data_IF_630592437012
#
_entry.id   IF_630592437012
#
_cell.length_a   1.000
_cell.length_b   1.000
_cell.length_c   1.000
_cell.angle_alpha   90.00
_cell.angle_beta   90.00
_cell.angle_gamma   90.00
#
_symmetry.space_group_name_H-M   'P 1'
#
loop_
_entity.id
_entity.type
_entity.pdbx_description
1 polymer ?
#
# COMPACT_ATOMS: atom_id res chain seq x y z
N UNK A 1 -11.40 6.77 10.97
CA UNK A 1 -10.97 8.53 10.57
C UNK A 1 -10.20 8.53 9.44
N UNK A 2 -10.68 9.30 8.95
CA UNK A 2 -10.05 9.53 7.33
C UNK A 2 -10.81 11.60 7.28
N UNK A 3 -9.61 12.00 6.63
CA UNK A 3 -9.98 13.13 5.62
C UNK A 3 -10.73 13.31 4.46
N UNK A 4 -11.03 12.23 4.09
CA UNK A 4 -12.16 12.40 2.99
C UNK A 4 -11.59 12.86 1.72
N UNK A 5 -10.71 12.85 1.60
CA UNK A 5 -9.98 13.47 0.24
C UNK A 5 -11.07 13.18 -1.01
N UNK A 6 -10.73 11.84 -0.93
CA UNK A 6 -11.43 11.13 -2.21
C UNK A 6 -12.94 10.39 -1.99
N UNK A 7 -13.64 11.25 -1.27
CA UNK A 7 -15.48 10.98 -0.74
C UNK A 7 -14.97 9.62 0.24
N UNK A 8 -16.25 9.46 0.75
CA UNK A 8 -16.96 8.31 1.63
C UNK A 8 -17.41 7.30 0.93
N UNK A 9 -16.72 6.13 0.58
CA UNK A 9 -17.13 4.60 -0.24
C UNK A 9 -17.19 3.34 1.20
N UNK A 10 -17.61 3.76 2.25
CA UNK A 10 -17.91 2.65 3.30
C UNK A 10 -19.29 2.76 3.70
N UNK A 11 -19.76 1.38 3.42
CA UNK A 11 -21.19 1.20 4.29
C UNK A 11 -21.60 1.19 5.51
N UNK A 12 -22.43 1.89 5.96
CA UNK A 12 -23.19 2.46 7.05
C UNK A 12 -23.42 0.93 7.41
N UNK A 13 -22.95 0.57 9.03
CA UNK A 13 -23.00 -0.55 9.50
C UNK A 13 -22.95 -0.13 11.26
N UNK A 14 -23.64 -1.07 11.82
CA UNK A 14 -24.17 -0.50 13.30
C UNK A 14 -23.20 -0.38 13.92
N UNK A 15 -21.67 -1.00 14.09
CA UNK A 15 -20.82 -1.21 14.77
C UNK A 15 -19.81 -0.04 13.89
N UNK A 16 -19.65 0.69 12.77
CA UNK A 16 -19.26 1.31 12.32
C UNK A 16 -19.15 2.87 12.43
N UNK A 17 -18.53 3.21 13.40
CA UNK A 17 -18.44 4.86 13.47
C UNK A 17 -17.30 5.78 12.43
N UNK A 18 -17.87 6.52 11.28
CA UNK A 18 -16.71 7.50 10.73
C UNK A 18 -16.67 8.96 11.40
N UNK A 19 -15.52 9.14 11.21
CA UNK A 19 -15.24 10.25 11.68
C UNK A 19 -14.13 11.00 10.39
N UNK A 20 -14.63 12.43 10.16
CA UNK A 20 -13.76 12.68 9.32
C UNK A 20 -13.31 13.98 10.20
N UNK A 21 -11.78 13.44 10.24
CA UNK A 21 -10.62 14.65 10.93
C UNK A 21 -9.36 14.29 10.37
N UNK A 22 -8.35 15.51 10.24
CA UNK A 22 -7.05 15.51 9.99
C UNK A 22 -6.42 14.62 11.07
N UNK A 23 -5.50 13.83 10.94
CA UNK A 23 -4.29 13.08 11.61
C UNK A 23 -3.45 13.78 12.02
N UNK A 24 -3.46 15.00 11.78
CA UNK A 24 -2.67 15.96 12.66
C UNK A 24 -3.46 16.64 14.05
N UNK A 25 -4.88 16.35 13.69
CA UNK A 25 -5.46 17.08 14.91
C UNK A 25 -5.88 16.15 15.72
N UNK A 26 -4.75 15.66 16.56
CA UNK A 26 -4.87 14.56 17.31
C UNK A 26 -5.70 14.69 18.34
N UNK A 27 -6.84 15.58 18.91
CA UNK A 27 -7.50 15.79 20.01
C UNK A 27 -8.74 15.47 19.53
N UNK A 28 -8.59 15.31 17.81
CA UNK A 28 -10.40 14.97 17.43
C UNK A 28 -10.38 13.32 17.18
N UNK A 29 -9.27 12.97 17.24
CA UNK A 29 -9.30 11.19 16.95
C UNK A 29 -9.46 10.35 18.72
N UNK A 30 -10.75 9.79 19.04
CA UNK A 30 -10.82 9.46 19.77
C UNK A 30 -9.88 8.31 20.40
N UNK A 31 -9.91 8.00 21.33
CA UNK A 31 -9.04 6.79 21.53
C UNK A 31 -9.71 6.10 23.08
N UNK A 32 -10.85 6.43 23.67
CA UNK A 32 -11.40 5.53 24.77
C UNK A 32 -12.16 4.21 24.14
N UNK A 33 -11.76 2.50 25.35
CA UNK A 33 -11.83 1.98 24.82
C UNK A 33 -11.35 1.10 23.50
N UNK A 34 -10.42 1.73 22.99
CA UNK A 34 -9.59 1.45 21.74
C UNK A 34 -8.69 0.38 22.19
N UNK A 35 -8.49 -1.13 21.52
CA UNK A 35 -7.85 -1.82 21.59
C UNK A 35 -6.58 -2.13 20.87
N UNK A 36 -7.17 -1.63 19.76
CA UNK A 36 -6.05 -1.68 18.51
C UNK A 36 -5.94 -0.55 17.60
N UNK A 37 -5.10 0.11 16.71
CA UNK A 37 -4.74 1.12 15.87
C UNK A 37 -4.31 0.30 14.49
N UNK A 38 -4.95 0.36 13.54
CA UNK A 38 -4.77 0.54 12.41
C UNK A 38 -4.39 1.65 11.43
N UNK A 39 -3.41 1.96 11.86
CA UNK A 39 -2.93 3.49 10.83
C UNK A 39 -2.51 3.62 9.65
N UNK A 40 -3.25 3.52 8.50
CA UNK A 40 -3.58 3.36 7.08
C UNK A 40 -3.48 5.00 6.72
N UNK A 41 -3.67 6.05 7.74
CA UNK A 41 -3.54 7.41 7.05
C UNK A 41 -2.19 8.10 6.82
N UNK A 42 -1.89 8.23 5.32
CA UNK A 42 -0.73 9.17 4.82
C UNK A 42 -0.88 9.74 3.75
N UNK A 43 0.03 10.44 3.50
CA UNK A 43 0.46 10.85 1.95
C UNK A 43 0.98 9.72 1.52
N UNK A 44 0.21 9.25 0.46
CA UNK A 44 0.86 8.07 -0.50
C UNK A 44 1.07 8.27 -1.35
N UNK A 45 2.22 7.22 -1.77
CA UNK A 45 2.99 6.91 -3.11
C UNK A 45 4.09 8.22 -3.36
N UNK A 46 5.00 8.05 -4.39
CA UNK A 46 6.25 8.61 -4.42
C UNK A 46 6.22 10.28 -4.93
N UNK A 47 5.49 9.95 -6.16
CA UNK A 47 4.80 11.49 -6.51
C UNK A 47 4.41 12.46 -5.60
N UNK A 48 3.49 11.90 -4.83
CA UNK A 48 2.43 12.81 -4.66
C UNK A 48 3.10 13.26 -3.39
N UNK A 49 3.98 12.77 -2.17
CA UNK A 49 4.92 12.65 -1.07
C UNK A 49 5.76 14.15 -2.03
N UNK A 50 6.19 14.09 -3.09
CA UNK A 50 7.54 15.05 -3.83
C UNK A 50 6.67 16.38 -3.91
N UNK A 51 5.65 16.36 -4.28
CA UNK A 51 4.77 17.68 -4.11
C UNK A 51 4.93 18.73 -2.87
N UNK A 52 4.85 18.59 -2.27
CA UNK A 52 4.96 19.00 -0.70
C UNK A 52 5.63 18.46 0.28
N UNK A 53 6.96 17.83 0.43
CA UNK A 53 7.70 17.39 1.18
C UNK A 53 7.68 17.85 2.56
N UNK A 54 7.71 18.78 2.99
CA UNK A 54 7.03 19.35 4.33
C UNK A 54 6.24 18.70 5.01
N UNK A 55 4.42 19.08 4.01
CA UNK A 55 3.41 18.18 4.56
C UNK A 55 3.13 16.90 4.66
N UNK A 56 4.32 15.79 3.89
CA UNK A 56 4.62 14.66 3.72
C UNK A 56 4.88 14.28 4.93
N UNK A 57 6.19 14.70 5.77
CA UNK A 57 6.93 14.40 6.39
C UNK A 57 5.99 14.67 8.19
N UNK A 58 5.12 16.01 7.93
CA UNK A 58 4.36 16.49 8.99
C UNK A 58 2.92 14.92 9.13
N UNK A 59 2.34 14.79 8.01
CA UNK A 59 1.44 14.15 7.61
C UNK A 59 1.65 12.37 8.54
N UNK A 60 2.93 12.04 7.44
CA UNK A 60 3.60 10.60 7.56
C UNK A 60 4.06 10.29 8.79
N UNK A 61 4.71 10.94 9.23
CA UNK A 61 6.07 11.23 10.12
C UNK A 61 5.67 11.88 12.04
N UNK A 62 5.33 12.64 11.78
CA UNK A 62 4.77 13.80 12.94
C UNK A 62 3.49 12.99 13.66
N UNK A 63 2.86 12.97 12.74
CA UNK A 63 1.12 12.60 13.31
C UNK A 63 1.71 11.09 13.83
N UNK A 64 1.82 10.25 12.99
CA UNK A 64 2.55 8.66 13.52
C UNK A 64 2.67 8.83 14.88
N UNK A 65 4.22 9.77 15.49
CA UNK A 65 4.57 9.90 16.48
C UNK A 65 3.19 10.50 17.65
N UNK A 66 2.71 11.34 17.55
CA UNK A 66 1.66 12.15 18.26
C UNK A 66 0.74 10.74 18.43
N UNK A 67 -0.28 10.15 17.35
CA UNK A 67 -0.86 9.24 17.38
C UNK A 67 -0.50 7.56 18.50
N UNK A 68 0.76 7.64 18.41
CA UNK A 68 1.36 6.45 18.94
C UNK A 68 1.08 6.61 20.44
N UNK A 69 1.34 8.25 20.70
CA UNK A 69 1.79 8.69 22.37
C UNK A 69 0.69 8.28 22.78
N UNK A 70 -0.63 9.04 22.23
CA UNK A 70 -1.69 9.24 22.74
C UNK A 70 -3.12 7.58 22.58
N UNK A 71 -2.11 6.90 21.92
CA UNK A 71 -2.52 5.36 21.98
C UNK A 71 -1.77 4.78 23.25
N UNK A 72 -0.65 4.93 23.59
CA UNK A 72 -0.02 4.29 24.88
C UNK A 72 -0.34 5.19 25.93
N UNK A 73 -0.78 6.28 26.41
CA UNK A 73 -1.60 7.02 27.07
C UNK A 73 -2.88 6.79 27.58
N UNK A 74 -3.60 6.02 26.52
CA UNK A 74 -4.75 5.32 26.23
C UNK A 74 -5.37 4.32 26.78
N UNK A 75 -3.37 3.36 26.88
CA UNK A 75 -3.52 1.98 26.86
C UNK A 75 -3.96 1.36 25.95
N UNK A 76 -4.01 1.44 24.67
CA UNK A 76 -4.66 1.29 23.53
C UNK A 76 -3.04 -0.45 23.27
N UNK A 77 -3.84 -1.71 23.05
CA UNK A 77 -2.71 -2.81 23.16
C UNK A 77 -1.40 -3.30 21.72
N UNK A 78 -2.21 -2.51 21.01
CA UNK A 78 -1.69 -3.50 19.54
C UNK A 78 -1.84 -1.80 18.32
N UNK A 79 -0.75 -1.70 17.66
CA UNK A 79 -0.56 -0.32 16.74
C UNK A 79 0.12 -1.49 15.51
N UNK A 80 -0.91 -1.03 14.55
CA UNK A 80 -0.58 -1.92 13.05
C UNK A 80 -0.31 -0.82 12.42
N UNK A 81 0.61 -0.67 12.01
CA UNK A 81 1.57 0.25 10.72
C UNK A 81 1.38 0.00 9.27
N UNK A 82 0.84 1.03 8.29
CA UNK A 82 1.53 0.66 6.84
C UNK A 82 2.27 1.82 6.42
N UNK A 83 3.65 1.15 6.97
CA UNK A 83 4.61 0.97 5.62
C UNK A 83 5.10 0.77 4.48
N UNK A 84 5.79 0.66 3.76
CA UNK A 84 5.90 0.63 2.12
C UNK A 84 7.22 -0.57 2.07
N UNK A 85 6.81 -1.35 1.22
CA UNK A 85 7.79 -2.01 0.60
C UNK A 85 8.94 -0.90 -0.03
N UNK A 86 8.89 0.03 -0.44
CA UNK A 86 9.59 1.11 -1.36
C UNK A 86 10.68 1.86 -0.35
N UNK A 87 10.95 1.44 0.87
CA UNK A 87 11.77 2.10 1.92
C UNK A 87 13.20 1.43 1.45
N UNK A 88 13.24 0.39 1.37
CA UNK A 88 13.96 -0.36 0.74
C UNK A 88 15.40 0.24 -0.19
N UNK A 89 14.49 1.25 -1.24
CA UNK A 89 14.97 2.02 -2.00
C UNK A 89 15.58 1.05 -3.57
N UNK A 90 16.67 1.30 -4.10
CA UNK A 90 17.31 0.31 -5.29
C UNK A 90 17.80 -0.93 -4.38
N UNK A 91 17.56 -2.08 -4.97
CA UNK A 91 18.26 -3.35 -3.95
C UNK A 91 18.84 -4.08 -5.37
N UNK A 92 20.02 -4.54 -5.19
CA UNK A 92 20.49 -5.87 -5.95
C UNK A 92 20.49 -6.96 -5.35
N UNK A 93 19.96 -7.48 -4.59
CA UNK A 93 20.00 -7.95 -3.49
C UNK A 93 18.48 -9.35 -4.23
N UNK A 94 18.99 -10.33 -4.17
CA UNK A 94 17.69 -11.18 -5.37
C UNK A 94 16.75 -11.57 -4.43
N UNK A 95 16.77 -11.27 -3.17
CA UNK A 95 15.84 -11.48 -2.06
C UNK A 95 15.80 -10.62 -0.69
N UNK A 96 14.80 -9.67 -1.14
CA UNK A 96 15.16 -8.04 0.04
C UNK A 96 14.22 -8.59 1.04
N UNK A 97 14.99 -8.87 2.36
CA UNK A 97 14.28 -9.34 3.82
C UNK A 97 13.91 -7.98 4.41
N UNK A 98 13.79 -8.54 5.71
CA UNK A 98 13.33 -7.13 6.37
C UNK A 98 14.52 -6.66 7.74
N UNK A 99 15.67 -7.24 7.72
CA UNK A 99 16.82 -7.17 8.31
C UNK A 99 17.73 -6.11 7.34
N UNK A 100 17.53 -6.15 6.30
CA UNK A 100 18.52 -5.15 5.16
C UNK A 100 18.26 -3.53 5.02
N UNK A 101 19.33 -3.07 4.62
CA UNK A 101 19.69 -1.76 5.19
C UNK A 101 18.18 -0.38 3.83
N UNK A 102 17.68 -0.22 5.25
CA UNK A 102 16.95 0.43 4.26
C UNK A 102 17.49 1.95 3.74
N UNK A 103 17.50 2.31 2.30
CA UNK A 103 17.83 3.55 1.34
C UNK A 103 16.42 4.09 0.60
N UNK A 104 16.26 5.42 1.38
CA UNK A 104 14.87 5.53 0.74
C UNK A 104 15.08 7.03 0.31
N UNK A 105 14.72 6.84 -1.21
CA UNK A 105 15.10 7.65 -2.03
C UNK A 105 13.99 8.89 -2.55
N UNK A 106 12.63 8.76 -1.95
CA UNK A 106 11.56 9.74 -2.29
C UNK A 106 11.66 10.06 -1.21
N UNK A 107 10.83 11.12 -0.74
CA UNK A 107 10.45 12.19 0.60
C UNK A 107 9.22 10.88 1.13
N UNK A 108 8.27 10.79 0.39
CA UNK A 108 7.36 9.70 0.68
C UNK A 108 7.97 8.59 1.64
N UNK A 109 9.22 7.60 0.80
CA UNK A 109 9.74 6.81 1.44
C UNK A 109 10.70 7.29 2.66
N UNK A 110 11.27 8.05 2.39
CA UNK A 110 12.18 9.16 4.05
C UNK A 110 10.95 8.88 5.32
N UNK A 111 9.54 9.50 4.82
CA UNK A 111 8.84 9.93 5.80
C UNK A 111 8.43 8.47 6.27
N UNK A 112 8.19 7.59 5.61
CA UNK A 112 7.63 6.05 5.94
C UNK A 112 9.06 5.40 6.61
N UNK A 113 10.13 5.33 6.52
CA UNK A 113 11.13 5.04 7.59
C UNK A 113 11.36 6.09 8.51
N UNK A 114 11.37 7.05 8.80
CA UNK A 114 11.11 8.09 9.73
C UNK A 114 10.42 7.06 10.72
N UNK A 115 8.93 7.27 9.98
CA UNK A 115 7.50 6.63 10.98
C UNK A 115 7.68 5.11 11.52
N UNK A 116 8.27 4.52 11.03
CA UNK A 116 9.25 3.34 11.64
C UNK A 116 10.26 2.94 12.81
N UNK A 117 10.81 3.76 12.33
CA UNK A 117 12.13 4.30 13.73
C UNK A 117 11.62 4.82 14.52
N UNK A 118 10.65 6.28 14.13
CA UNK A 118 9.80 6.51 15.91
C UNK A 118 8.83 5.50 15.85
N UNK A 119 8.17 4.55 15.42
CA UNK A 119 7.04 3.99 15.87
C UNK A 119 8.47 2.55 16.91
N UNK A 120 9.22 2.14 16.19
CA UNK A 120 9.94 1.39 17.04
C UNK A 120 10.60 1.81 18.29
N UNK A 121 10.80 3.01 18.40
CA UNK A 121 11.19 3.54 19.67
C UNK A 121 10.20 3.74 20.66
N UNK A 122 9.28 2.79 20.66
CA UNK A 122 8.13 2.45 21.80
C UNK A 122 7.69 1.07 21.66
N UNK A 123 8.31 0.34 21.55
CA UNK A 123 8.36 -1.11 21.49
C UNK A 123 7.59 -1.64 22.92
N UNK A 124 8.44 -1.51 23.34
CA UNK A 124 8.45 -1.93 25.06
C UNK A 124 7.24 -1.17 25.95
N UNK A 125 6.79 -0.46 25.09
CA UNK A 125 5.34 0.37 25.42
C UNK A 125 4.29 -0.16 25.03
N UNK A 126 4.06 -0.37 23.74
CA UNK A 126 3.30 -1.05 22.95
C UNK A 126 3.24 -1.90 22.00
N UNK A 127 2.33 -3.07 21.71
CA UNK A 127 2.75 -4.01 20.62
C UNK A 127 2.41 -3.14 18.97
N UNK A 128 3.56 -3.43 18.46
CA UNK A 128 4.29 -3.09 17.06
C UNK A 128 4.01 -4.33 16.05
N UNK A 129 3.25 -3.57 15.02
CA UNK A 129 3.44 -4.65 13.42
C UNK A 129 3.41 -3.12 12.98
N UNK A 130 4.67 -3.43 11.74
CA UNK A 130 5.51 -2.92 10.51
C UNK A 130 4.74 -3.75 9.70
N UNK A 131 4.13 -3.33 8.74
CA UNK A 131 3.72 -3.92 7.18
C UNK A 131 4.57 -3.11 6.08
N UNK A 132 5.32 -3.95 5.67
CA UNK A 132 5.86 -3.17 3.88
C UNK A 132 5.15 -3.89 3.00
N UNK A 133 4.01 -3.41 2.37
CA UNK A 133 3.49 -4.18 1.48
C UNK A 133 4.15 -3.67 0.48
N UNK A 134 4.13 -4.78 -0.58
CA UNK A 134 4.38 -4.47 -2.36
C UNK A 134 3.26 -3.57 -2.58
N UNK A 135 3.33 -3.10 -3.85
CA UNK A 135 2.46 -2.82 -4.88
C UNK A 135 1.22 -3.53 -4.44
N UNK A 136 -0.29 -2.77 -4.24
CA UNK A 136 -1.15 -3.24 -3.89
C UNK A 136 -2.07 -3.85 -5.00
N UNK A 137 -2.47 -4.82 -6.27
CA UNK A 137 -3.28 -4.76 -7.14
C UNK A 137 -4.63 -5.25 -6.49
N UNK A 138 -5.73 -5.19 -7.85
CA UNK A 138 -7.14 -5.69 -7.63
C UNK A 138 -8.24 -4.61 -7.64
N UNK A 139 -9.49 -4.59 -7.33
CA UNK A 139 -10.37 -3.80 -6.82
C UNK A 139 -10.85 -3.09 -6.02
N UNK A 140 -10.92 -2.09 -5.99
CA UNK A 140 -11.22 -1.56 -5.08
C UNK A 140 -12.20 -0.58 -4.97
N UNK A 141 -13.33 0.22 -4.12
CA UNK A 141 -14.79 1.29 -4.19
C UNK A 141 -13.84 2.34 -4.76
N UNK A 142 -12.72 2.71 -3.73
CA UNK A 142 -11.64 3.91 -4.35
C UNK A 142 -10.33 3.31 -5.40
N UNK A 143 -10.38 3.15 -6.57
CA UNK A 143 -9.68 2.74 -7.32
C UNK A 143 -8.50 3.36 -7.55
N UNK A 144 -7.29 3.02 -7.44
CA UNK A 144 -6.02 3.82 -8.31
C UNK A 144 -5.64 2.82 -9.40
N UNK A 145 -5.77 3.49 -10.64
CA UNK A 145 -5.53 3.57 -11.70
C UNK A 145 -4.18 3.53 -12.66
N UNK A 146 -3.20 4.13 -11.79
CA UNK A 146 -1.53 4.61 -11.93
C UNK A 146 -0.48 3.86 -10.91
N UNK A 147 -1.00 2.73 -10.83
CA UNK A 147 -0.25 1.10 -10.49
C UNK A 147 -0.10 0.55 -11.32
N UNK A 148 0.88 -0.83 -11.66
CA UNK A 148 1.47 -0.89 -12.61
C UNK A 148 0.13 -2.13 -13.33
N UNK A 149 -0.10 -2.78 -12.18
CA UNK A 149 -1.55 -3.76 -12.77
C UNK A 149 -2.81 -3.27 -13.14
N UNK A 150 -3.08 -2.42 -12.65
CA UNK A 150 -4.39 -1.49 -12.81
C UNK A 150 -4.07 -0.47 -13.81
N UNK A 151 -3.31 -0.11 -14.56
CA UNK A 151 -2.95 0.75 -15.03
C UNK A 151 -2.80 0.00 -16.13
N UNK A 152 -1.91 -1.05 -16.76
CA UNK A 152 -1.90 -1.41 -17.84
C UNK A 152 -3.06 -2.67 -18.53
N UNK A 153 -3.57 -2.91 -17.69
CA UNK A 153 -5.00 -3.37 -17.33
C UNK A 153 -5.64 -2.70 -18.22
N UNK A 154 -6.18 -1.18 -17.54
CA UNK A 154 -6.96 -0.16 -18.26
C UNK A 154 -6.52 -0.18 -19.84
N UNK A 155 -5.28 0.34 -19.95
CA UNK A 155 -4.93 0.73 -21.08
C UNK A 155 -4.98 0.06 -22.25
N UNK A 156 -5.16 -1.96 -22.17
CA UNK A 156 -5.78 -2.63 -22.89
C UNK A 156 -7.24 -2.52 -23.25
N UNK A 157 -7.84 -2.14 -21.90
CA UNK A 157 -9.50 -2.18 -21.85
C UNK A 157 -9.77 -0.69 -22.92
N UNK A 158 -9.20 0.73 -22.62
CA UNK A 158 -9.86 1.55 -23.13
C UNK A 158 -8.82 2.16 -24.68
N UNK A 159 -7.87 1.56 -24.55
CA UNK A 159 -6.71 2.23 -25.94
C UNK A 159 -6.46 1.08 -26.53
N UNK A 160 -7.43 0.12 -26.15
CA UNK A 160 -6.54 -1.32 -27.78
C UNK A 160 -4.97 -1.78 -27.61
N UNK A 161 -4.64 -1.05 -27.03
CA UNK A 161 -3.02 -1.11 -26.52
C UNK A 161 -2.15 -0.98 -25.59
N UNK A 162 -1.04 -2.05 -25.12
CA UNK A 162 -0.27 -1.97 -24.04
C UNK A 162 0.94 -0.94 -24.14
N UNK A 163 1.24 0.09 -23.44
CA UNK A 163 2.16 0.67 -23.83
C UNK A 163 3.44 0.30 -22.53
N UNK A 164 4.35 -0.59 -22.37
CA UNK A 164 5.62 -0.92 -21.76
C UNK A 164 6.68 0.03 -21.85
N UNK A 165 6.83 0.89 -20.45
CA UNK A 165 8.00 1.97 -20.39
C UNK A 165 9.06 0.98 -20.03
N UNK A 166 10.26 0.26 -20.58
CA UNK A 166 11.47 -0.25 -20.11
C UNK A 166 11.21 -1.65 -20.21
N UNK A 167 10.35 -2.46 -19.60
CA UNK A 167 9.30 -3.62 -18.86
C UNK A 167 10.65 -4.65 -17.95
N UNK A 168 11.65 -4.83 -18.17
CA UNK A 168 12.09 -5.94 -17.34
C UNK A 168 12.48 -5.33 -16.04
N UNK A 169 12.06 -3.80 -15.41
CA UNK A 169 12.06 -3.75 -13.96
C UNK A 169 10.67 -4.32 -13.69
N UNK A 170 11.46 -5.35 -12.08
CA UNK A 170 10.79 -6.29 -11.18
C UNK A 170 9.76 -5.37 -10.40
N UNK A 171 8.86 -5.87 -10.09
CA UNK A 171 8.00 -5.31 -9.16
C UNK A 171 6.87 -6.02 -8.53
N UNK A 172 7.52 -6.28 -7.22
CA UNK A 172 6.41 -7.01 -6.29
C UNK A 172 5.01 -6.62 -5.70
N UNK A 173 4.33 -7.45 -6.11
CA UNK A 173 2.90 -7.29 -6.39
C UNK A 173 2.21 -8.16 -5.08
N UNK A 174 0.80 -7.50 -4.31
CA UNK A 174 0.06 -8.44 -3.41
C UNK A 174 -1.28 -8.09 -3.77
N UNK A 175 -2.30 -8.84 -3.90
CA UNK A 175 -3.81 -8.82 -4.30
C UNK A 175 -3.94 -7.86 -2.87
N UNK A 176 -5.43 -7.03 -3.32
CA UNK A 176 -6.42 -6.41 -2.49
C UNK A 176 -6.78 -7.05 -1.21
N UNK A 177 -7.11 -8.51 -1.94
CA UNK A 177 -8.33 -9.00 -0.22
C UNK A 177 -7.17 -9.74 0.45
N UNK A 178 -5.65 -9.68 -0.30
CA UNK A 178 -4.67 -10.93 1.16
C UNK A 178 -3.93 -9.60 1.79
N UNK A 179 -3.75 -8.61 1.09
CA UNK A 179 -3.49 -7.38 1.94
C UNK A 179 -4.45 -6.87 3.24
N UNK A 180 -6.02 -6.90 2.76
CA UNK A 180 -6.81 -6.54 4.23
C UNK A 180 -6.87 -8.12 4.91
N UNK A 181 -6.30 -9.50 4.09
CA UNK A 181 -5.97 -10.51 5.05
C UNK A 181 -5.00 -10.50 5.76
N UNK A 182 -3.53 -9.93 5.64
CA UNK A 182 -2.94 -9.47 6.26
C UNK A 182 -2.55 -8.94 6.97
N UNK A 183 -3.42 -7.84 7.31
CA UNK A 183 -4.26 -6.62 8.57
C UNK A 183 -4.76 -7.46 9.30
N UNK A 184 -5.91 -8.20 9.09
CA UNK A 184 -6.74 -9.18 9.94
C UNK A 184 -5.88 -9.91 10.26
N UNK A 185 -5.22 -10.80 10.00
CA UNK A 185 -4.31 -12.16 10.48
C UNK A 185 -3.70 -11.38 11.84
N UNK A 186 -2.76 -9.96 11.66
CA UNK A 186 -2.17 -9.72 12.66
C UNK A 186 -2.80 -8.87 13.98
N UNK A 187 -4.19 -8.49 13.62
CA UNK A 187 -5.11 -8.44 14.39
C UNK A 187 -6.04 -9.53 14.91
N UNK A 188 -5.91 -10.16 14.69
CA UNK A 188 -6.16 -11.68 15.34
C UNK A 188 -5.30 -12.12 16.49
N UNK A 189 -3.67 -12.13 15.47
CA UNK A 189 -2.37 -12.35 16.51
C UNK A 189 -2.33 -11.72 17.86
N UNK A 190 -3.02 -9.86 17.68
CA UNK A 190 -2.55 -9.40 19.07
C UNK A 190 -1.10 -9.25 19.22
N UNK A 191 -0.78 -9.69 20.67
CA UNK A 191 0.45 -8.88 20.78
C UNK A 191 1.94 -10.18 20.73
N UNK A 192 0.89 -11.42 20.03
CA UNK A 192 1.73 -11.90 18.92
C UNK A 192 2.71 -11.88 18.36
N UNK A 193 4.03 -11.64 18.06
CA UNK A 193 5.14 -11.75 16.90
C UNK A 193 4.88 -10.83 16.48
N UNK A 194 5.45 -9.77 17.44
CA UNK A 194 5.39 -8.02 17.31
C UNK A 194 6.68 -7.89 16.43
N UNK A 195 7.20 -7.13 15.24
CA UNK A 195 7.76 -6.41 14.72
C UNK A 195 7.68 -6.22 13.51
N UNK A 196 8.64 -6.19 12.29
CA UNK A 196 8.55 -5.43 10.90
C UNK A 196 8.11 -7.45 9.60
N UNK A 197 7.49 -6.70 8.94
CA UNK A 197 6.75 -7.80 8.06
C UNK A 197 6.53 -7.25 6.66
N UNK A 198 7.32 -7.83 6.01
CA UNK A 198 7.15 -7.97 4.22
C UNK A 198 5.64 -8.33 3.71
N UNK A 199 4.66 -7.82 2.97
CA UNK A 199 3.80 -8.45 2.39
C UNK A 199 3.43 -8.19 1.16
N UNK A 200 4.44 -9.24 0.25
CA UNK A 200 4.60 -9.00 -1.20
C UNK A 200 4.48 -10.60 -1.53
N UNK A 201 4.06 -11.34 -2.67
CA UNK A 201 3.71 -12.67 -2.62
C UNK A 201 4.30 -12.47 -4.56
N UNK A 202 4.06 -11.54 -5.44
CA UNK A 202 4.77 -12.11 -6.40
C UNK A 202 5.37 -10.78 -7.19
N UNK A 203 6.81 -11.41 -7.16
CA UNK A 203 7.47 -10.42 -8.16
C UNK A 203 8.06 -10.74 -9.36
N UNK A 204 7.34 -10.13 -9.98
CA UNK A 204 6.93 -10.10 -11.70
C UNK A 204 7.42 -8.72 -12.28
N UNK A 205 8.10 -9.05 -13.09
CA UNK A 205 8.33 -7.97 -14.45
C UNK A 205 7.17 -6.84 -15.05
N UNK A 206 7.40 -5.71 -15.52
CA UNK A 206 6.40 -4.99 -16.10
C UNK A 206 5.81 -5.74 -17.12
N UNK A 207 6.59 -5.99 -17.96
CA UNK A 207 6.46 -6.89 -19.22
C UNK A 207 6.14 -8.15 -19.04
N UNK A 208 6.19 -8.72 -18.19
CA UNK A 208 5.43 -10.10 -18.06
C UNK A 208 3.79 -9.19 -17.55
N UNK A 209 3.54 -8.69 -16.58
CA UNK A 209 2.28 -8.39 -15.75
C UNK A 209 1.03 -8.06 -17.40
N UNK A 210 2.08 -7.05 -18.29
CA UNK A 210 1.68 -6.98 -19.76
C UNK A 210 1.05 -8.18 -20.61
N UNK A 211 1.99 -8.72 -20.66
CA UNK A 211 1.75 -10.68 -20.90
C UNK A 211 0.79 -11.36 -20.58
N UNK A 212 0.74 -10.75 -19.29
CA UNK A 212 -0.76 -12.09 -18.31
C UNK A 212 -1.94 -11.20 -18.96
N UNK A 213 -1.88 -9.40 -19.07
CA UNK A 213 -3.30 -8.96 -19.45
C UNK A 213 -3.42 -9.34 -20.83
N UNK A 214 -2.52 -9.80 -21.81
CA UNK A 214 -2.78 -9.86 -23.38
C UNK A 214 -3.43 -11.63 -23.24
N UNK A 215 -3.45 -12.38 -22.42
CA UNK A 215 -4.12 -13.30 -22.33
C UNK A 215 -5.58 -13.26 -22.04
N UNK A 216 -5.93 -12.39 -21.60
CA UNK A 216 -7.31 -12.06 -21.57
C UNK A 216 -7.76 -10.98 -22.31
N UNK A 217 -7.08 -10.34 -22.78
CA UNK A 217 -7.73 -8.96 -23.87
C UNK A 217 -6.61 -9.49 -25.02
N UNK A 218 -7.20 -9.62 -25.97
CA UNK A 218 -6.47 -9.36 -27.58
C UNK A 218 -6.30 -8.24 -27.79
N UNK A 219 -5.01 -7.54 -27.38
CA UNK A 219 -4.07 -6.18 -27.85
C UNK A 219 -2.92 -6.46 -27.65
N UNK A 220 -2.11 -5.57 -28.77
CA UNK A 220 -0.32 -5.28 -28.34
C UNK A 220 -0.27 -4.42 -27.89
N UNK A 221 1.36 -5.08 -27.20
CA UNK A 221 2.28 -4.48 -26.31
C UNK A 221 3.27 -3.65 -27.05
N UNK A 222 3.43 -2.27 -26.77
CA UNK A 222 4.39 -1.60 -27.20
C UNK A 222 5.24 -1.37 -26.59
N UNK A 223 6.56 -1.29 -26.58
CA UNK A 223 8.00 -1.35 -25.52
C UNK A 223 8.67 -0.21 -26.34
N UNK A 224 8.65 1.12 -25.29
CA UNK A 224 9.66 2.46 -24.99
C UNK A 224 10.85 2.27 -23.86
N UNK A 225 11.52 2.95 -24.33
CA UNK A 225 12.59 3.16 -23.37
C UNK A 225 11.75 4.12 -22.02
N UNK A 226 12.76 3.17 -20.96
CA UNK A 226 12.61 4.11 -19.71
C UNK A 226 13.95 4.29 -18.78
N UNK A 227 13.66 5.45 -18.13
CA UNK A 227 14.60 5.99 -17.11
C UNK A 227 15.01 5.18 -15.98
N UNK A 228 13.15 4.56 -15.57
CA UNK A 228 12.78 3.93 -14.58
C UNK A 228 13.61 2.64 -14.29
N UNK A 229 15.04 2.78 -13.49
CA UNK A 229 15.98 2.16 -12.63
C UNK A 229 15.21 1.13 -11.60
N UNK A 230 14.16 1.80 -11.09
CA UNK A 230 13.39 1.17 -9.94
C UNK A 230 13.75 -0.62 -9.89
N UNK A 231 13.84 -1.44 -9.32
CA UNK A 231 13.53 -3.00 -9.86
C UNK A 231 14.37 -3.47 -8.25
N UNK A 232 13.09 -3.93 -7.60
CA UNK A 232 13.43 -4.82 -6.43
C UNK A 232 12.40 -5.72 -5.94
N UNK A 233 12.82 -6.71 -5.16
CA UNK A 233 11.86 -7.78 -5.04
C UNK A 233 11.90 -7.74 -3.48
N UNK A 234 11.04 -8.49 -2.55
CA UNK A 234 10.23 -8.83 -1.59
C UNK A 234 10.13 -10.21 -1.22
N UNK A 235 10.97 -10.40 -0.21
CA UNK A 235 11.00 -11.96 0.35
C UNK A 235 9.60 -11.37 2.10
N UNK A 236 8.43 -12.81 1.50
CA UNK A 236 7.56 -12.39 2.47
C UNK A 236 7.53 -13.78 3.78
N UNK A 237 8.41 -14.49 3.29
CA UNK A 237 8.64 -16.10 4.32
C UNK A 237 8.33 -15.76 5.57
N UNK A 238 8.79 -14.37 6.29
CA UNK A 238 8.84 -13.80 7.45
C UNK A 238 7.09 -13.79 7.94
N UNK A 239 6.55 -13.75 7.19
CA UNK A 239 5.13 -13.71 7.02
C UNK A 239 4.28 -14.32 6.98
N UNK A 240 4.90 -15.30 6.02
CA UNK A 240 4.25 -16.81 5.84
C UNK A 240 4.00 -17.92 6.75
N UNK A 241 5.46 -17.71 7.98
CA UNK A 241 6.16 -18.65 9.12
C UNK A 241 5.14 -18.24 10.15
N UNK A 242 4.19 -17.33 10.38
CA UNK A 242 3.39 -16.54 11.23
C UNK A 242 1.94 -17.63 11.06
N UNK A 243 1.75 -18.04 10.14
CA UNK A 243 0.44 -19.27 9.17
C UNK A 243 -0.17 -18.37 8.16
N UNK A 244 -0.11 -17.12 7.86
CA UNK A 244 -0.53 -16.11 7.00
C UNK A 244 -0.78 -17.79 6.01
N UNK A 245 -1.58 -17.19 4.99
CA UNK A 245 -2.20 -18.49 3.48
C UNK A 245 -2.35 -16.79 2.39
N UNK A 246 -1.13 -16.84 1.30
CA UNK A 246 -2.05 -16.01 0.64
C UNK A 246 -3.23 -16.61 -0.98
N UNK A 247 -4.40 -16.26 -1.05
CA UNK A 247 -5.06 -16.62 -1.84
C UNK A 247 -5.07 -16.01 -3.12
N UNK A 248 -4.67 -14.83 -3.33
CA UNK A 248 -5.13 -14.35 -5.03
C UNK A 248 -3.67 -13.71 -5.33
N UNK A 249 -3.66 -13.27 -6.73
CA UNK A 249 -2.43 -13.17 -7.33
C UNK A 249 -3.12 -12.26 -8.40
N UNK A 250 -1.42 -11.75 -9.32
CA UNK A 250 -1.90 -10.52 -10.20
C UNK A 250 -2.44 -11.12 -11.44
N UNK A 251 -2.83 -12.39 -11.59
CA UNK A 251 -3.35 -12.59 -12.80
C UNK A 251 -5.00 -12.64 -12.26
N UNK A 252 -5.69 -12.71 -10.63
CA UNK A 252 -7.36 -12.26 -10.30
C UNK A 252 -7.21 -10.90 -10.29
N UNK A 253 -6.38 -10.06 -9.96
CA UNK A 253 -6.78 -8.79 -10.02
C UNK A 253 -6.87 -8.30 -11.49
N UNK A 254 -6.39 -8.44 -12.45
CA UNK A 254 -6.44 -8.46 -13.64
C UNK A 254 -8.10 -9.12 -13.64
N UNK A 255 -8.28 -9.62 -13.62
CA UNK A 255 -9.56 -10.28 -13.90
C UNK A 255 -10.82 -9.57 -13.54
N UNK A 256 -10.07 -8.91 -12.31
CA UNK A 256 -11.53 -8.65 -11.76
C UNK A 256 -11.76 -7.11 -12.13
N UNK A 257 -10.16 -6.75 -12.21
CA UNK A 257 -10.57 -5.18 -13.10
C UNK A 257 -11.21 -5.32 -14.51
N UNK A 258 -11.03 -6.34 -15.37
CA UNK A 258 -11.45 -6.45 -16.27
C UNK A 258 -13.02 -6.75 -16.08
N UNK A 259 -13.43 -7.57 -15.45
CA UNK A 259 -15.17 -7.60 -15.09
C UNK A 259 -15.58 -6.35 -14.36
N UNK A 260 -14.91 -5.73 -13.73
CA UNK A 260 -15.58 -4.52 -13.08
C UNK A 260 -15.57 -3.63 -14.14
N UNK A 261 -14.79 -3.17 -14.84
CA UNK A 261 -14.92 -2.19 -16.14
C UNK A 261 -15.88 -3.18 -17.70
N UNK A 262 -15.93 -4.28 -17.75
CA UNK A 262 -17.60 -4.77 -18.73
C UNK A 262 -18.42 -4.23 -18.13
N UNK A 263 -18.65 -4.62 -16.60
CA UNK A 263 -19.79 -4.16 -15.94
C UNK A 263 -20.46 -2.84 -15.67
N UNK A 264 -19.54 -1.74 -16.20
CA UNK A 264 -19.84 -0.57 -16.24
C UNK A 264 -19.54 0.28 -14.43
N UNK A 265 -19.14 -1.16 -13.23
CA UNK A 265 -18.53 -0.64 -11.93
C UNK A 265 -17.23 0.25 -11.53
N UNK A 266 -16.36 -0.04 -12.78
CA UNK A 266 -15.25 0.65 -12.88
C UNK A 266 -15.57 1.65 -14.18
N UNK A 267 -14.69 2.61 -14.22
CA UNK A 267 -14.95 3.75 -15.13
C UNK A 267 -13.43 4.01 -15.01
N UNK A 268 -12.79 4.48 -16.35
CA UNK A 268 -11.63 5.33 -16.34
C UNK A 268 -11.65 6.76 -16.08
N UNK A 269 -12.19 7.46 -14.25
CA UNK A 269 -11.66 8.83 -14.32
C UNK A 269 -10.68 9.38 -13.67
N UNK A 270 -10.77 10.35 -13.54
CA UNK A 270 -9.52 11.37 -13.09
C UNK A 270 -8.95 11.22 -11.62
N UNK A 271 -10.41 11.04 -11.25
CA UNK A 271 -10.07 11.00 -9.22
C UNK A 271 -9.59 9.72 -9.05
N UNK A 272 -9.24 8.76 -10.12
CA UNK A 272 -8.36 7.23 -9.76
C UNK A 272 -7.11 7.43 -10.22
N UNK A 273 -6.25 8.27 -10.72
CA UNK A 273 -5.44 8.76 -11.20
C UNK A 273 -4.37 9.95 -10.25
N UNK A 274 -3.92 9.39 -9.00
CA UNK A 274 -3.73 10.04 -7.86
C UNK A 274 -3.42 11.24 -7.99
N UNK A 275 -1.97 11.69 -8.87
CA UNK A 275 -1.19 12.35 -9.48
C UNK A 275 -1.80 13.85 -10.03
N UNK A 276 -3.07 13.34 -10.49
CA UNK A 276 -3.63 14.29 -11.32
C UNK A 276 -4.27 14.96 -10.60
N UNK A 277 -5.83 13.73 -9.74
CA UNK A 277 -6.25 14.94 -8.82
C UNK A 277 -5.52 16.18 -7.39
N UNK A 278 -3.89 16.22 -7.50
CA UNK A 278 -3.65 17.01 -6.35
C UNK A 278 -2.98 18.56 -7.64
N UNK A 279 -3.23 18.06 -8.82
CA UNK A 279 -2.40 19.45 -9.94
C UNK A 279 -3.65 19.99 -9.51
#
# INVERSE_FOLDING_TARGET
>A
VDIMWFGNYLTSHRNLTVIQADIRDIDKIPMDGIDTIMHLANIANDPTGDLNAKLTLEVNALASKFLIEKAIKNSVKQFIFASSGSVYGVKEEPQVTEDLPLLPITDYNKSKMISERILLSYKDDITIHILRPATVCGYSARMRLDLSVSMLTMQALTNGKITVFGGQQTRPNIHMNDMIGVYLHFLKLGGKVPGIYNAGFENISILDIAKMVTKHLSVKIEITDSSDLRSYRVNSDKLLATGFKPKKGVNDAILEIIQKYRSGALKDEEKYKWIEYYK
#
